data_IF_686556054067
#
_entry.id   IF_686556054067
#
_cell.length_a   1.000
_cell.length_b   1.000
_cell.length_c   1.000
_cell.angle_alpha   90.00
_cell.angle_beta   90.00
_cell.angle_gamma   90.00
#
_symmetry.space_group_name_H-M   'P 1'
#
loop_
_entity.id
_entity.type
_entity.pdbx_description
1 polymer ?
#
# COMPACT_ATOMS: atom_id res chain seq x y z
N UNK A 1 10.82 -18.85 -3.72
CA UNK A 1 10.10 -17.72 -4.65
C UNK A 1 10.22 -15.92 -3.99
N UNK A 2 10.35 -15.21 -4.85
CA UNK A 2 10.71 -13.51 -4.27
C UNK A 2 9.84 -13.49 -3.41
N UNK A 3 9.24 -12.90 -2.33
CA UNK A 3 8.20 -12.35 -1.77
C UNK A 3 8.67 -11.03 -1.97
N UNK A 4 7.90 -10.65 -3.27
CA UNK A 4 8.04 -9.44 -3.28
C UNK A 4 6.68 -8.14 -2.56
N UNK A 5 7.84 -6.96 -1.65
CA UNK A 5 6.46 -6.99 -0.57
C UNK A 5 4.91 -6.34 -0.87
N UNK A 6 5.32 -5.53 -2.20
CA UNK A 6 4.00 -4.91 -2.54
C UNK A 6 2.72 -5.28 -2.48
N UNK A 7 2.63 -7.09 -3.60
CA UNK A 7 1.52 -7.73 -3.45
C UNK A 7 0.68 -8.39 -1.46
N UNK A 8 2.23 -8.82 -1.36
CA UNK A 8 1.70 -8.48 0.29
C UNK A 8 0.94 -7.48 0.86
N UNK A 9 1.45 -6.37 0.62
CA UNK A 9 0.78 -4.88 1.35
C UNK A 9 -0.48 -4.35 0.90
N UNK A 10 -0.55 -5.15 -0.67
CA UNK A 10 -1.75 -4.88 -1.15
C UNK A 10 -2.93 -6.34 -0.40
N UNK A 11 -2.91 -7.13 -0.10
CA UNK A 11 -3.65 -8.42 0.16
C UNK A 11 -3.96 -7.73 1.67
N UNK A 12 -2.94 -7.39 2.52
CA UNK A 12 -3.08 -6.81 4.02
C UNK A 12 -4.11 -5.84 3.54
N UNK A 13 -3.86 -4.73 3.19
CA UNK A 13 -4.68 -3.56 2.53
C UNK A 13 -6.21 -3.72 2.37
N UNK A 14 -6.30 -4.77 1.34
CA UNK A 14 -7.38 -5.67 1.43
C UNK A 14 -8.23 -6.03 2.27
N UNK A 15 -7.62 -6.95 3.05
CA UNK A 15 -8.15 -7.45 4.47
C UNK A 15 -8.66 -6.35 5.21
N UNK A 16 -7.75 -5.03 5.60
CA UNK A 16 -8.35 -4.15 6.57
C UNK A 16 -9.58 -3.63 6.47
N UNK A 17 -9.37 -3.39 4.65
CA UNK A 17 -10.51 -2.67 4.20
C UNK A 17 -12.02 -3.86 4.41
N UNK A 18 -11.80 -4.95 4.31
CA UNK A 18 -12.90 -5.96 4.38
C UNK A 18 -13.18 -5.88 5.96
N UNK A 19 -12.42 -5.92 6.88
CA UNK A 19 -12.53 -5.84 8.07
C UNK A 19 -13.12 -4.87 8.31
N UNK A 20 -13.14 -4.20 7.94
CA UNK A 20 -13.87 -2.45 8.28
C UNK A 20 -15.20 -2.51 7.37
N UNK A 21 -15.58 -2.84 6.52
CA UNK A 21 -16.56 -3.23 6.28
C UNK A 21 -17.81 -4.16 6.64
N UNK A 22 -16.81 -5.23 7.54
CA UNK A 22 -17.86 -6.47 8.30
C UNK A 22 -17.98 -5.46 9.64
N UNK A 23 -17.36 -4.53 10.32
CA UNK A 23 -17.44 -3.94 11.56
C UNK A 23 -18.72 -2.51 11.20
N UNK A 24 -19.08 -2.44 9.85
CA UNK A 24 -20.05 -1.27 10.06
C UNK A 24 -21.63 -2.06 9.41
N UNK A 25 -21.09 -3.56 8.73
CA UNK A 25 -22.31 -4.63 8.98
C UNK A 25 -22.72 -4.88 10.31
N UNK A 26 -22.00 -4.66 11.36
CA UNK A 26 -22.04 -5.30 12.85
C UNK A 26 -23.21 -4.13 13.48
N UNK A 27 -23.28 -3.16 12.53
CA UNK A 27 -23.86 -2.13 13.40
C UNK A 27 -25.61 -1.94 12.49
N UNK A 28 -25.67 -3.05 11.85
CA UNK A 28 -26.87 -2.80 11.33
C UNK A 28 -27.30 -4.46 11.36
N UNK A 29 -26.75 -5.42 11.66
CA UNK A 29 -26.79 -6.96 11.36
C UNK A 29 -26.50 -7.77 12.44
N UNK A 30 -26.82 -8.50 13.14
CA UNK A 30 -26.64 -9.47 14.31
C UNK A 30 -25.10 -9.24 14.51
N UNK A 31 -24.54 -8.92 15.86
CA UNK A 31 -22.97 -8.26 15.96
C UNK A 31 -22.47 -10.21 15.62
N UNK A 32 -22.74 -10.82 16.40
CA UNK A 32 -22.48 -11.80 17.39
C UNK A 32 -22.72 -12.65 15.55
N UNK A 33 -22.89 -12.93 14.86
CA UNK A 33 -23.74 -14.05 13.33
C UNK A 33 -22.60 -13.12 12.18
N UNK A 34 -22.42 -12.02 12.62
CA UNK A 34 -21.22 -11.13 11.27
C UNK A 34 -19.67 -11.11 11.43
N UNK A 35 -19.65 -11.30 13.03
CA UNK A 35 -17.85 -11.56 13.76
C UNK A 35 -17.43 -13.25 13.19
N UNK A 36 -18.73 -13.81 13.50
CA UNK A 36 -18.75 -15.38 13.40
C UNK A 36 -18.21 -15.70 11.96
N UNK A 37 -19.20 -15.19 10.76
CA UNK A 37 -18.78 -15.32 9.39
C UNK A 37 -17.86 -14.70 9.19
N UNK A 38 -17.43 -13.59 9.43
CA UNK A 38 -15.71 -12.87 9.20
C UNK A 38 -14.83 -13.89 9.94
N UNK A 39 -14.90 -14.28 11.13
CA UNK A 39 -13.99 -15.38 11.25
C UNK A 39 -13.68 -16.72 10.78
N UNK A 40 -14.93 -17.13 9.85
CA UNK A 40 -14.58 -18.25 9.38
C UNK A 40 -14.81 -18.24 7.35
N UNK A 41 -14.30 -16.51 7.14
CA UNK A 41 -13.86 -16.48 5.93
C UNK A 41 -12.53 -17.37 4.71
N UNK A 42 -11.23 -16.92 6.55
CA UNK A 42 -10.10 -17.41 5.95
C UNK A 42 -9.90 -18.61 6.72
N UNK A 43 -11.05 -19.84 6.59
CA UNK A 43 -11.04 -20.75 7.14
C UNK A 43 -9.96 -22.25 5.74
N UNK A 44 -9.12 -22.74 6.36
CA UNK A 44 -8.72 -24.03 5.03
C UNK A 44 -9.53 -24.80 4.83
N UNK A 45 -10.81 -25.18 5.79
CA UNK A 45 -11.82 -26.07 5.46
C UNK A 45 -12.56 -25.14 4.62
N UNK A 46 -13.11 -25.77 3.63
CA UNK A 46 -13.86 -25.32 1.94
C UNK A 46 -15.23 -25.39 3.01
N UNK A 47 -15.62 -26.42 3.22
CA UNK A 47 -17.21 -26.25 4.13
C UNK A 47 -17.65 -25.07 4.96
N UNK A 48 -16.62 -25.13 5.92
CA UNK A 48 -16.81 -24.06 6.89
C UNK A 48 -16.70 -22.36 6.44
N UNK A 49 -15.70 -22.34 5.13
CA UNK A 49 -15.95 -21.36 4.19
C UNK A 49 -17.11 -20.99 3.42
N UNK A 50 -18.19 -22.22 2.89
CA UNK A 50 -19.30 -22.51 2.30
C UNK A 50 -20.63 -21.77 3.24
N UNK A 51 -20.05 -22.37 4.09
CA UNK A 51 -21.30 -22.00 5.25
C UNK A 51 -21.43 -20.51 5.58
N UNK A 52 -20.30 -19.67 5.79
CA UNK A 52 -19.93 -18.51 5.65
C UNK A 52 -20.73 -17.75 5.11
N UNK A 53 -20.39 -18.03 3.91
CA UNK A 53 -21.09 -17.32 2.43
C UNK A 53 -22.87 -17.55 2.40
N UNK A 54 -22.85 -18.73 2.89
CA UNK A 54 -24.43 -18.64 3.13
C UNK A 54 -25.02 -18.41 4.11
N UNK A 55 -24.04 -17.97 5.22
CA UNK A 55 -25.08 -17.01 6.11
C UNK A 55 -24.89 -15.46 6.06
N UNK A 56 -24.20 -15.59 4.67
CA UNK A 56 -23.76 -14.05 4.16
C UNK A 56 -25.12 -13.71 3.44
N UNK A 57 -25.27 -14.55 2.71
CA UNK A 57 -26.92 -14.73 1.84
C UNK A 57 -27.98 -14.32 2.57
N UNK A 58 -28.24 -15.17 3.43
CA UNK A 58 -29.02 -15.29 4.23
C UNK A 58 -29.66 -14.29 5.46
N UNK A 59 -28.19 -13.33 5.64
CA UNK A 59 -28.12 -12.01 6.53
C UNK A 59 -28.28 -10.89 6.52
N UNK A 60 -27.52 -10.76 4.88
CA UNK A 60 -27.22 -9.42 4.35
C UNK A 60 -29.00 -9.97 3.59
N UNK A 61 -28.90 -7.86 3.18
CA UNK A 61 -30.38 -7.74 2.50
C UNK A 61 -29.70 -7.62 0.97
N UNK A 62 -30.49 -8.08 0.08
CA UNK A 62 -29.89 -8.34 -1.04
C UNK A 62 -29.14 -7.53 -1.59
N UNK A 63 -28.99 -6.46 -1.50
CA UNK A 63 -28.23 -5.39 -2.29
C UNK A 63 -27.00 -4.86 -1.90
N UNK A 64 -27.08 -5.69 -0.21
CA UNK A 64 -25.73 -5.82 0.54
C UNK A 64 -24.85 -7.23 -0.01
N UNK A 65 -25.53 -8.31 0.02
CA UNK A 65 -25.39 -9.47 -0.60
C UNK A 65 -24.93 -9.55 -1.91
N UNK A 66 -25.13 -9.12 -2.87
CA UNK A 66 -24.88 -9.04 -3.99
C UNK A 66 -23.79 -8.19 -4.32
N UNK A 67 -22.91 -7.36 -3.63
CA UNK A 67 -21.99 -6.60 -3.86
C UNK A 67 -20.99 -7.29 -2.65
N UNK A 68 -20.73 -7.77 -2.05
CA UNK A 68 -20.19 -8.67 -0.77
C UNK A 68 -19.87 -10.12 -1.55
N UNK A 69 -20.76 -10.97 -1.96
CA UNK A 69 -20.53 -12.31 -1.80
C UNK A 69 -19.37 -12.46 -3.14
N UNK A 70 -19.33 -11.71 -4.31
CA UNK A 70 -18.16 -11.64 -5.36
C UNK A 70 -16.92 -11.43 -4.77
N UNK A 71 -16.69 -10.70 -3.71
CA UNK A 71 -15.55 -9.84 -3.17
C UNK A 71 -14.75 -11.29 -2.34
N UNK A 72 -16.12 -12.63 -1.42
CA UNK A 72 -15.57 -13.37 -0.57
C UNK A 72 -15.56 -14.77 -1.23
N UNK A 73 -16.03 -14.94 -2.66
CA UNK A 73 -16.04 -16.32 -3.33
C UNK A 73 -14.49 -15.90 -3.54
N UNK A 74 -13.85 -17.62 -3.84
CA UNK A 74 -12.87 -17.89 -4.54
C UNK A 74 -12.39 -17.42 -5.69
N UNK A 75 -12.76 -16.63 -6.20
CA UNK A 75 -12.64 -15.66 -7.68
C UNK A 75 -11.31 -15.10 -7.49
N UNK A 76 -10.65 -15.46 -9.00
CA UNK A 76 -9.05 -14.62 -9.19
C UNK A 76 -9.56 -13.16 -8.65
N UNK A 77 -8.49 -12.33 -8.93
CA UNK A 77 -8.22 -10.62 -8.91
C UNK A 77 -9.01 -10.50 -9.83
N UNK A 78 -8.97 -10.53 -10.82
CA UNK A 78 -9.07 -10.36 -12.01
C UNK A 78 -10.80 -10.12 -12.97
N UNK A 79 -11.35 -11.45 -12.24
CA UNK A 79 -12.72 -11.59 -12.01
C UNK A 79 -13.99 -10.88 -10.76
N UNK A 80 -12.95 -10.44 -9.63
CA UNK A 80 -13.79 -9.59 -8.38
C UNK A 80 -13.95 -8.09 -9.48
N UNK A 81 -12.06 -7.71 -10.30
CA UNK A 81 -12.37 -6.39 -10.50
C UNK A 81 -13.77 -6.53 -11.55
N UNK A 82 -13.48 -7.03 -12.69
CA UNK A 82 -14.55 -7.14 -13.37
C UNK A 82 -16.23 -7.34 -12.77
N UNK A 83 -16.74 -8.09 -11.90
CA UNK A 83 -17.53 -8.13 -11.04
C UNK A 83 -17.87 -6.60 -10.64
N UNK A 84 -16.77 -5.85 -9.90
CA UNK A 84 -16.80 -4.81 -8.99
C UNK A 84 -17.15 -3.59 -10.44
N UNK A 85 -16.84 -3.59 -11.53
CA UNK A 85 -16.91 -2.37 -12.36
C UNK A 85 -18.46 -2.22 -12.75
N UNK A 86 -19.33 -3.46 -12.33
CA UNK A 86 -21.03 -3.37 -12.35
C UNK A 86 -21.22 -2.68 -11.24
N UNK A 87 -21.22 -2.76 -10.08
CA UNK A 87 -21.09 -1.57 -9.06
C UNK A 87 -20.67 -0.64 -8.43
N UNK A 88 -19.09 -0.46 -8.89
CA UNK A 88 -18.66 0.88 -9.29
C UNK A 88 -17.62 1.66 -10.06
N UNK A 89 -17.67 2.92 -10.36
CA UNK A 89 -17.09 3.15 -11.49
C UNK A 89 -15.22 3.06 -11.11
N UNK A 90 -14.49 1.57 -11.08
CA UNK A 90 -13.05 1.38 -10.64
C UNK A 90 -12.70 2.30 -12.33
N UNK A 91 -11.45 2.40 -12.00
CA UNK A 91 -10.30 3.36 -12.96
C UNK A 91 -9.70 1.91 -13.58
N UNK A 92 -9.83 1.76 -14.44
CA UNK A 92 -8.49 0.87 -15.32
C UNK A 92 -7.35 2.01 -15.74
N UNK A 93 -6.40 1.11 -15.27
CA UNK A 93 -4.72 2.28 -15.52
C UNK A 93 -3.87 0.78 -16.00
N UNK A 94 -2.86 1.02 -16.63
CA UNK A 94 -1.87 0.36 -16.98
C UNK A 94 -0.68 0.01 -15.64
N UNK A 95 0.02 -0.87 -15.65
CA UNK A 95 0.96 -0.99 -14.30
C UNK A 95 1.48 0.08 -14.14
N UNK A 96 2.25 0.86 -14.64
CA UNK A 96 3.20 2.14 -13.91
C UNK A 96 1.60 2.95 -13.55
N UNK A 97 0.73 3.26 -14.20
CA UNK A 97 -0.23 3.85 -13.85
C UNK A 97 -0.89 3.79 -12.42
N UNK A 98 -0.98 2.73 -12.34
CA UNK A 98 -0.86 1.55 -10.71
C UNK A 98 0.34 2.59 -9.95
N UNK A 99 1.13 1.90 -10.59
CA UNK A 99 2.65 1.94 -9.63
C UNK A 99 2.65 3.63 -9.07
N UNK A 100 2.32 4.59 -10.08
CA UNK A 100 2.70 6.32 -9.55
C UNK A 100 1.09 6.32 -8.59
N UNK A 101 -0.03 6.05 -8.86
CA UNK A 101 -0.53 6.59 -7.74
C UNK A 101 -0.05 5.59 -6.75
N UNK A 102 0.44 4.92 -6.65
CA UNK A 102 1.14 4.53 -5.14
C UNK A 102 2.16 4.78 -4.47
N UNK A 103 2.83 5.39 -5.69
CA UNK A 103 4.14 6.13 -5.20
C UNK A 103 3.24 7.12 -4.34
N UNK A 104 2.84 7.77 -5.22
CA UNK A 104 2.09 9.07 -4.66
C UNK A 104 0.72 8.92 -3.32
N UNK A 105 0.46 8.17 -3.28
CA UNK A 105 -0.71 7.32 -2.17
C UNK A 105 -0.07 7.91 -0.93
N UNK A 106 -1.37 8.20 0.03
CA UNK A 106 -1.40 8.73 1.30
C UNK A 106 -0.58 7.36 2.49
N UNK A 107 -0.72 6.04 1.70
CA UNK A 107 -0.41 5.27 3.40
C UNK A 107 1.38 4.63 3.04
N UNK A 108 2.25 5.58 3.38
CA UNK A 108 3.65 5.60 3.70
C UNK A 108 4.35 3.81 3.62
N UNK A 109 3.55 3.10 4.40
CA UNK A 109 4.12 1.25 4.02
C UNK A 109 3.80 1.05 2.41
N UNK A 110 2.55 1.90 1.66
CA UNK A 110 2.47 1.06 0.21
C UNK A 110 3.39 1.99 -0.68
N UNK A 111 3.32 3.22 0.04
CA UNK A 111 4.79 3.86 -0.82
C UNK A 111 6.36 3.02 -0.99
N UNK A 112 6.62 2.76 0.47
CA UNK A 112 8.12 2.07 0.26
C UNK A 112 7.65 0.65 0.12
N UNK A 113 6.94 -0.12 0.11
CA UNK A 113 7.08 -1.59 -0.80
C UNK A 113 6.54 -1.19 -2.50
N UNK A 114 6.33 0.22 -2.83
CA UNK A 114 6.36 0.55 -4.33
C UNK A 114 7.03 1.04 -4.69
N UNK A 115 7.96 1.65 -3.60
CA UNK A 115 9.28 2.23 -4.06
C UNK A 115 10.01 1.41 -4.37
N UNK A 116 10.31 0.27 -3.46
CA UNK A 116 11.18 -1.08 -3.47
C UNK A 116 11.27 -1.56 -4.74
N UNK A 117 9.77 -1.92 -4.94
CA UNK A 117 9.79 -3.13 -6.34
C UNK A 117 10.25 -2.14 -7.38
N UNK A 118 9.85 -1.18 -8.05
CA UNK A 118 10.56 -0.26 -8.95
C UNK A 118 12.04 -0.37 -8.49
N UNK A 119 12.61 -0.19 -7.43
CA UNK A 119 14.43 -0.11 -7.30
C UNK A 119 14.95 -2.13 -7.80
N UNK A 120 13.96 -2.69 -7.25
CA UNK A 120 14.38 -4.28 -7.59
C UNK A 120 14.39 -4.54 -9.05
N UNK A 121 13.52 -3.97 -9.67
CA UNK A 121 12.65 -4.21 -11.34
C UNK A 121 13.91 -3.48 -12.10
N UNK A 122 14.21 -2.65 -11.73
CA UNK A 122 15.39 -1.32 -12.22
C UNK A 122 14.29 -0.54 -13.13
N UNK A 123 13.05 -0.01 -12.86
CA UNK A 123 12.25 0.83 -13.79
C UNK A 123 12.56 1.86 -13.97
N UNK A 124 13.35 2.01 -14.45
CA UNK A 124 14.39 3.47 -15.14
C UNK A 124 13.29 4.85 -15.33
N UNK A 125 12.47 4.23 -15.89
CA UNK A 125 11.45 5.26 -16.58
C UNK A 125 10.13 5.82 -15.27
N UNK A 126 10.64 5.86 -14.34
CA UNK A 126 9.53 5.80 -13.35
C UNK A 126 10.24 6.87 -12.38
N UNK A 127 11.60 7.09 -12.73
CA UNK A 127 12.59 8.25 -11.78
C UNK A 127 11.99 9.47 -11.73
N UNK A 128 11.47 9.99 -12.00
CA UNK A 128 10.74 11.32 -12.12
C UNK A 128 9.38 11.43 -11.06
N UNK A 129 8.97 9.97 -10.72
CA UNK A 129 7.81 10.16 -10.12
C UNK A 129 8.33 9.61 -8.68
N UNK A 130 9.96 9.50 -8.38
CA UNK A 130 10.34 8.74 -6.81
C UNK A 130 11.39 9.86 -6.37
N UNK A 131 11.56 10.59 -7.25
CA UNK A 131 12.60 12.05 -7.11
C UNK A 131 11.61 13.09 -6.09
N UNK A 132 10.40 13.31 -6.00
CA UNK A 132 9.79 14.01 -4.79
C UNK A 132 9.57 13.03 -3.59
N UNK A 133 9.80 12.17 -3.99
CA UNK A 133 9.34 11.40 -2.10
C UNK A 133 10.88 11.20 -2.02
N UNK A 134 11.94 11.64 -2.22
CA UNK A 134 13.59 12.42 -1.00
C UNK A 134 13.14 13.10 0.02
N UNK A 135 11.75 13.89 0.07
CA UNK A 135 11.03 15.08 0.56
C UNK A 135 9.67 14.67 1.00
N UNK A 136 9.92 13.02 1.33
CA UNK A 136 8.74 12.68 1.78
C UNK A 136 8.39 12.97 3.22
N UNK A 137 7.55 13.26 4.24
CA UNK A 137 7.13 13.56 6.02
C UNK A 137 7.80 12.14 6.29
N UNK A 138 7.67 10.89 5.75
CA UNK A 138 7.75 10.02 6.08
C UNK A 138 9.67 9.23 6.15
N UNK A 139 10.02 8.45 7.08
CA UNK A 139 11.77 8.70 6.98
C UNK A 139 11.80 7.27 6.55
N UNK A 140 10.85 6.40 6.43
CA UNK A 140 11.23 4.96 5.48
C UNK A 140 11.04 5.13 4.15
N UNK A 141 9.63 5.73 3.88
CA UNK A 141 9.49 6.36 2.40
C UNK A 141 10.72 7.52 1.98
N UNK A 142 11.50 8.68 2.58
CA UNK A 142 12.64 9.19 2.22
C UNK A 142 13.79 8.56 1.89
N UNK A 143 13.73 7.38 2.62
CA UNK A 143 15.31 6.20 2.95
C UNK A 143 15.23 5.52 1.36
N UNK A 144 13.77 4.59 1.66
CA UNK A 144 13.75 3.76 0.58
C UNK A 144 13.34 4.72 -0.84
N UNK A 145 13.08 5.67 -0.74
CA UNK A 145 13.49 6.72 -2.17
C UNK A 145 14.77 6.82 -2.46
N UNK A 146 15.59 6.87 -1.63
CA UNK A 146 16.95 7.27 -1.58
C UNK A 146 17.46 5.90 -2.00
N UNK A 147 17.70 4.99 -1.39
CA UNK A 147 18.05 3.66 -1.77
C UNK A 147 17.17 3.08 -3.35
N UNK A 148 16.54 3.43 -3.61
CA UNK A 148 15.52 3.11 -4.89
C UNK A 148 16.48 3.91 -6.27
N UNK A 149 16.34 5.31 -5.69
CA UNK A 149 17.18 6.09 -6.75
C UNK A 149 19.00 5.90 -7.29
N UNK A 150 19.36 5.37 -6.18
CA UNK A 150 20.85 4.77 -5.98
C UNK A 150 20.94 3.71 -6.58
N UNK A 151 20.11 3.02 -6.72
CA UNK A 151 20.15 1.49 -7.84
C UNK A 151 19.76 2.32 -9.05
N UNK A 152 18.60 2.89 -9.26
CA UNK A 152 18.68 3.18 -10.86
C UNK A 152 19.46 4.02 -11.20
N UNK A 153 20.30 4.73 -10.80
CA UNK A 153 21.84 5.18 -10.60
C UNK A 153 22.90 4.68 -11.44
N UNK A 154 22.48 3.45 -11.46
CA UNK A 154 23.52 2.07 -11.69
C UNK A 154 23.23 2.00 -12.79
N UNK A 155 22.49 1.52 -13.24
CA UNK A 155 21.73 1.52 -14.59
C UNK A 155 20.96 2.01 -15.57
N UNK A 156 21.15 3.59 -15.53
CA UNK A 156 20.51 4.96 -15.89
C UNK A 156 22.00 5.17 -16.97
N UNK A 157 21.39 5.75 -18.06
CA UNK A 157 22.70 6.54 -18.93
C UNK A 157 22.93 7.87 -19.19
N UNK A 158 23.65 8.42 -19.69
CA UNK A 158 23.91 9.87 -19.54
C UNK A 158 23.38 10.97 -18.96
N UNK A 159 22.49 11.69 -19.67
CA UNK A 159 22.10 13.08 -18.87
C UNK A 159 21.48 12.92 -17.43
N UNK A 160 20.58 11.53 -17.58
CA UNK A 160 19.51 11.30 -16.35
C UNK A 160 20.61 10.62 -15.39
N UNK A 161 21.64 10.08 -15.63
CA UNK A 161 22.63 9.18 -14.64
C UNK A 161 23.52 10.35 -13.79
N UNK A 162 23.69 11.36 -14.19
CA UNK A 162 24.08 12.82 -13.92
C UNK A 162 22.82 13.41 -12.91
N UNK A 163 21.64 13.64 -13.84
CA UNK A 163 20.38 14.11 -13.07
C UNK A 163 20.50 14.05 -11.88
N UNK A 164 20.53 12.25 -11.72
CA UNK A 164 19.95 11.41 -10.41
C UNK A 164 21.16 11.10 -9.19
N UNK A 165 22.40 11.60 -9.53
CA UNK A 165 23.28 11.82 -9.17
C UNK A 165 23.41 13.12 -8.27
N UNK A 166 22.92 13.89 -9.31
CA UNK A 166 23.13 15.37 -8.01
C UNK A 166 22.09 15.23 -7.53
N UNK A 167 20.67 14.62 -8.22
CA UNK A 167 19.75 15.06 -6.92
C UNK A 167 19.53 13.90 -5.97
N UNK A 168 20.64 13.06 -5.86
CA UNK A 168 20.79 11.81 -4.34
C UNK A 168 21.84 13.13 -4.05
N UNK A 169 22.90 13.51 -4.47
CA UNK A 169 23.85 14.63 -3.44
C UNK A 169 23.24 15.81 -2.55
N UNK A 170 22.37 16.26 -3.25
CA UNK A 170 21.48 16.95 -2.01
C UNK A 170 20.38 16.43 -1.63
N UNK A 171 20.38 15.11 -1.44
CA UNK A 171 18.99 14.55 -0.20
C UNK A 171 19.98 14.32 0.32
N UNK A 172 20.99 13.25 0.18
CA UNK A 172 22.58 13.43 1.36
C UNK A 172 22.70 14.63 2.34
N UNK A 173 23.03 15.75 1.30
CA UNK A 173 23.49 17.03 2.22
C UNK A 173 22.36 17.60 2.57
N UNK A 174 20.99 17.65 2.87
CA UNK A 174 19.74 18.04 3.47
C UNK A 174 19.99 17.51 5.38
N UNK A 175 19.20 15.91 4.43
CA UNK A 175 19.70 14.72 5.68
C UNK A 175 20.75 14.97 6.77
N UNK A 176 21.67 14.99 6.44
CA UNK A 176 23.22 15.96 7.06
C UNK A 176 22.69 17.38 8.25
N UNK A 177 22.16 18.15 7.32
CA UNK A 177 21.75 19.03 8.27
C UNK A 177 20.50 18.84 9.12
N UNK A 178 19.68 18.24 8.74
CA UNK A 178 18.01 18.02 9.54
C UNK A 178 18.98 17.20 10.69
N UNK A 179 19.69 16.12 10.94
CA UNK A 179 20.37 16.06 11.85
C UNK A 179 21.26 16.63 12.74
N UNK A 180 22.24 17.21 12.23
CA UNK A 180 22.60 18.92 12.82
C UNK A 180 21.99 19.63 14.02
N UNK A 181 20.72 20.04 13.10
CA UNK A 181 20.03 21.06 13.73
C UNK A 181 19.22 20.29 14.49
N UNK A 182 18.88 18.96 14.54
CA UNK A 182 18.11 18.36 15.48
C UNK A 182 19.24 18.08 17.04
N UNK A 183 20.50 17.94 16.56
CA UNK A 183 20.87 17.80 17.80
C UNK A 183 21.52 18.83 18.60
N UNK A 184 21.48 19.94 17.79
CA UNK A 184 21.19 21.46 18.35
C UNK A 184 20.52 21.70 19.51
N UNK A 185 19.06 21.07 18.96
CA UNK A 185 17.52 21.91 19.33
C UNK A 185 17.92 20.77 20.65
N UNK A 186 17.99 19.41 20.44
CA UNK A 186 18.04 18.63 22.11
C UNK A 186 19.31 19.46 22.85
N UNK A 187 20.28 19.87 22.44
CA UNK A 187 21.18 20.11 23.40
C UNK A 187 20.87 21.30 23.83
N UNK A 188 20.04 22.44 23.23
CA UNK A 188 19.58 23.46 23.47
C UNK A 188 18.28 23.37 24.48
N UNK A 189 17.51 22.31 24.59
CA UNK A 189 16.08 22.01 25.64
C UNK A 189 16.98 21.31 26.48
N UNK A 190 18.16 20.66 26.56
CA UNK A 190 18.62 19.88 27.60
C UNK A 190 19.29 21.17 28.64
N UNK A 191 20.36 22.23 28.04
CA UNK A 191 20.86 23.33 29.39
C UNK A 191 20.01 24.39 29.65
N UNK A 192 18.30 24.73 29.08
CA UNK A 192 16.98 25.08 29.61
C UNK A 192 16.71 24.56 30.27
N UNK A 193 17.07 22.99 31.23
CA UNK A 193 16.32 22.27 31.71
C UNK A 193 17.11 21.86 32.96
N UNK A 194 18.47 22.86 33.23
CA UNK A 194 19.47 22.67 34.26
C UNK A 194 19.26 24.62 34.53
#
# INVERSE_FOLDING_TARGET
>A
PDQHLLPEALILRFKRHLSVAFRLLEIRYPARTVQLVYSNLDSDNKAVRANALEVVDNVLAKEESRILLPLLEDHGPAEKVGTGKGFFSLEHRDKDAWLDRLVEGPEPWLTTCTLHLIGEERMVDLTERITPQLRSTDAVVRETAFVTLSRLVKVANGDLAEELKAGLREAARRAANDQADNVRQASGDLLQLL
#
